data_IF_061076933543
#
_entry.id   IF_061076933543
#
_cell.length_a   1.000
_cell.length_b   1.000
_cell.length_c   1.000
_cell.angle_alpha   90.00
_cell.angle_beta   90.00
_cell.angle_gamma   90.00
#
_symmetry.space_group_name_H-M   'P 1'
#
loop_
_entity.id
_entity.type
_entity.pdbx_description
1 polymer ?
#
# COMPACT_ATOMS: atom_id res chain seq x y z
N UNK A 1 -1.42 0.88 -22.42
CA UNK A 1 -2.54 2.12 -22.16
C UNK A 1 -3.74 1.09 -21.35
N UNK A 2 -3.65 -0.27 -22.07
CA UNK A 2 -4.71 -1.21 -21.71
C UNK A 2 -4.23 -1.82 -19.96
N UNK A 3 -2.90 -2.11 -19.69
CA UNK A 3 -2.53 -2.60 -18.74
C UNK A 3 -2.41 -1.46 -17.41
N UNK A 4 -2.66 -0.21 -17.68
CA UNK A 4 -2.19 0.72 -16.74
C UNK A 4 -3.91 0.67 -15.97
N UNK A 5 -4.69 0.69 -16.89
CA UNK A 5 -6.16 0.72 -16.24
C UNK A 5 -6.46 -0.42 -15.96
N UNK A 6 -6.58 -1.25 -16.35
CA UNK A 6 -6.28 -2.96 -15.44
C UNK A 6 -5.96 -2.60 -14.09
N UNK A 7 -4.68 -2.30 -13.59
CA UNK A 7 -4.10 -2.03 -12.38
C UNK A 7 -4.74 -0.98 -11.20
N UNK A 8 -5.21 0.46 -11.99
CA UNK A 8 -5.55 1.23 -11.13
C UNK A 8 -7.00 1.43 -10.82
N UNK A 9 -7.56 1.07 -11.80
CA UNK A 9 -9.14 0.86 -11.52
C UNK A 9 -9.94 -0.30 -10.93
N UNK A 10 -11.13 -0.30 -10.21
CA UNK A 10 -11.52 -1.24 -10.14
C UNK A 10 -12.01 -1.95 -11.36
N UNK A 11 -12.44 -2.93 -11.34
CA UNK A 11 -12.86 -3.41 -12.81
C UNK A 11 -12.11 -3.38 -14.00
N UNK A 12 -10.60 -2.59 -13.91
CA UNK A 12 -9.91 -2.13 -15.02
C UNK A 12 -11.05 -1.00 -15.52
N UNK A 13 -11.63 -0.46 -15.49
CA UNK A 13 -12.55 0.68 -15.77
C UNK A 13 -12.50 1.91 -15.07
N UNK A 14 -12.41 3.12 -15.86
CA UNK A 14 -12.36 4.59 -15.60
C UNK A 14 -14.00 4.91 -15.22
N UNK A 15 -14.46 5.15 -14.21
CA UNK A 15 -16.11 5.13 -13.93
C UNK A 15 -16.33 6.26 -13.73
N UNK A 16 -15.19 7.05 -13.04
CA UNK A 16 -15.28 7.84 -12.19
C UNK A 16 -13.93 8.44 -10.84
N UNK A 17 -14.17 8.91 -10.25
CA UNK A 17 -13.43 9.46 -9.47
C UNK A 17 -13.30 7.96 -8.09
N UNK A 18 -14.62 7.75 -7.47
CA UNK A 18 -14.00 6.37 -6.90
C UNK A 18 -14.51 4.95 -7.88
N UNK A 19 -14.21 4.85 -8.87
CA UNK A 19 -13.50 3.92 -9.45
C UNK A 19 -11.92 3.29 -9.40
N UNK A 20 -10.96 4.60 -8.72
CA UNK A 20 -9.74 4.75 -8.96
C UNK A 20 -9.48 4.12 -7.37
N UNK A 21 -8.80 3.02 -7.25
CA UNK A 21 -8.04 2.03 -6.36
C UNK A 21 -7.11 3.19 -5.74
N UNK A 22 -8.14 4.40 -4.70
CA UNK A 22 -6.98 5.13 -3.65
C UNK A 22 -6.42 4.77 -2.91
N UNK A 23 -7.16 3.93 -1.78
CA UNK A 23 -6.86 2.97 -0.47
C UNK A 23 -5.70 2.04 -1.50
N UNK A 24 -4.40 2.12 -0.83
CA UNK A 24 -3.83 1.17 -1.37
C UNK A 24 -4.02 -0.71 -0.82
N UNK A 25 -4.66 -0.45 0.49
CA UNK A 25 -5.42 -2.18 0.74
C UNK A 25 -6.46 -2.39 -0.55
N UNK A 26 -7.09 -1.59 -0.79
CA UNK A 26 -8.04 -2.13 -1.87
C UNK A 26 -6.82 -2.04 -3.00
N UNK A 27 -6.47 -1.64 -3.21
CA UNK A 27 -5.31 -1.72 -4.53
C UNK A 27 -4.76 -2.69 -4.22
N UNK A 28 -4.07 -3.22 -3.01
CA UNK A 28 -3.26 -4.61 -3.29
C UNK A 28 -4.25 -5.47 -3.53
N UNK A 29 -5.96 -5.75 -2.41
CA UNK A 29 -6.55 -6.93 -2.74
C UNK A 29 -6.80 -6.91 -4.12
N UNK A 30 -7.29 -6.05 -5.10
CA UNK A 30 -7.87 -5.84 -6.16
C UNK A 30 -6.96 -6.78 -7.21
N UNK A 31 -5.71 -5.75 -7.24
CA UNK A 31 -4.40 -6.46 -7.76
C UNK A 31 -4.43 -8.11 -7.40
N UNK A 32 -4.30 -8.74 -6.56
CA UNK A 32 -3.86 -10.00 -6.26
C UNK A 32 -5.58 -11.03 -6.51
N UNK A 33 -6.73 -10.47 -6.22
CA UNK A 33 -7.66 -10.75 -7.04
C UNK A 33 -7.76 -10.97 -8.34
N UNK A 34 -7.28 -9.95 -9.77
CA UNK A 34 -7.00 -10.47 -10.94
C UNK A 34 -5.90 -10.61 -11.11
N UNK A 35 -4.84 -12.02 -10.30
CA UNK A 35 -4.13 -12.26 -10.68
C UNK A 35 -2.66 -11.68 -11.48
N UNK A 36 -2.71 -10.51 -10.95
CA UNK A 36 -1.54 -9.34 -11.64
C UNK A 36 -0.13 -9.57 -10.55
N UNK A 37 -0.52 -9.60 -9.26
CA UNK A 37 0.51 -9.59 -8.32
C UNK A 37 -0.65 -10.92 -7.13
N UNK A 38 0.58 -11.23 -6.24
CA UNK A 38 -0.13 -11.97 -5.23
C UNK A 38 0.57 -10.90 -3.95
N UNK A 39 -0.46 -10.85 -3.05
CA UNK A 39 -0.10 -10.43 -1.26
C UNK A 39 0.29 -11.51 -0.39
N UNK A 40 2.08 -11.69 -0.46
CA UNK A 40 2.77 -12.83 -0.12
C UNK A 40 2.70 -12.58 1.56
N UNK A 41 2.15 -11.40 2.17
CA UNK A 41 2.56 -10.48 3.27
C UNK A 41 2.36 -12.21 4.54
N UNK A 42 1.49 -12.46 4.45
CA UNK A 42 0.84 -13.95 5.43
C UNK A 42 1.86 -14.72 5.01
N UNK A 43 1.85 -15.41 4.13
CA UNK A 43 3.19 -16.42 3.76
C UNK A 43 4.57 -16.59 3.84
N UNK A 44 5.22 -14.96 4.33
CA UNK A 44 5.84 -15.08 4.55
C UNK A 44 6.17 -14.30 6.13
N UNK A 45 5.45 -14.03 6.71
CA UNK A 45 5.46 -14.32 8.29
C UNK A 45 4.74 -13.01 8.82
N UNK A 46 3.77 -12.18 8.22
CA UNK A 46 3.17 -11.33 8.59
C UNK A 46 1.81 -11.61 9.49
N UNK A 47 1.81 -10.81 10.50
CA UNK A 47 0.55 -11.18 11.57
C UNK A 47 -0.92 -9.77 10.73
N UNK A 48 -1.96 -10.33 11.71
CA UNK A 48 -3.37 -9.31 11.54
C UNK A 48 -2.75 -8.38 11.60
N UNK A 49 -3.48 -7.30 10.26
CA UNK A 49 -3.77 -5.84 10.04
C UNK A 49 -5.04 -5.68 10.12
N UNK A 50 -5.41 -4.74 11.72
CA UNK A 50 -6.50 -3.96 11.88
C UNK A 50 -6.76 -2.79 10.92
N UNK A 51 -6.89 -3.12 9.89
CA UNK A 51 -7.45 -2.52 8.71
C UNK A 51 -9.12 -1.94 8.19
N UNK A 52 -9.02 -0.54 8.90
CA UNK A 52 -10.48 0.01 8.43
C UNK A 52 -10.09 1.70 8.31
N UNK A 53 -9.72 1.94 6.61
CA UNK A 53 -9.44 2.84 6.32
C UNK A 53 -10.99 4.13 6.56
N UNK A 54 -10.84 5.14 6.81
CA UNK A 54 -11.75 6.43 6.60
C UNK A 54 -11.47 7.85 6.16
N UNK A 55 -10.04 7.97 6.34
CA UNK A 55 -8.87 9.09 5.78
C UNK A 55 -9.93 10.19 4.92
N UNK A 56 -9.82 9.30 3.75
CA UNK A 56 -10.89 10.57 2.76
C UNK A 56 -12.39 10.85 2.79
N UNK A 57 -13.06 9.66 3.55
CA UNK A 57 -14.51 10.42 3.63
C UNK A 57 -14.59 11.05 4.65
N UNK A 58 -13.58 11.05 5.75
CA UNK A 58 -13.75 11.87 6.69
C UNK A 58 -12.53 13.15 6.72
N UNK A 59 -11.76 13.06 5.65
CA UNK A 59 -11.26 14.44 5.12
C UNK A 59 -11.87 15.27 3.78
N UNK A 60 -12.75 15.25 3.13
CA UNK A 60 -13.12 15.82 2.12
C UNK A 60 -12.67 16.86 1.16
N UNK A 61 -11.98 17.36 2.42
CA UNK A 61 -11.58 19.16 1.97
C UNK A 61 -9.81 19.11 1.65
N UNK A 62 -9.53 17.71 1.39
CA UNK A 62 -8.30 17.45 0.86
C UNK A 62 -8.17 16.67 -0.44
N UNK A 63 -9.49 16.72 -0.59
CA UNK A 63 -9.34 16.05 -2.23
C UNK A 63 -10.52 17.05 -3.21
N UNK A 64 -10.13 18.11 -4.22
CA UNK A 64 -11.30 18.42 -5.07
C UNK A 64 -12.43 18.01 -5.37
N UNK A 65 -11.94 16.28 -5.75
CA UNK A 65 -13.56 15.39 -6.42
C UNK A 65 -14.65 15.27 -4.94
N UNK A 66 -13.61 15.18 -3.89
CA UNK A 66 -14.92 15.39 -2.83
C UNK A 66 -15.94 16.11 -2.44
N UNK A 67 -15.48 17.49 -3.49
CA UNK A 67 -16.91 17.98 -3.11
C UNK A 67 -18.20 17.54 -3.67
N UNK A 68 -18.30 16.70 -4.36
CA UNK A 68 -19.43 16.04 -4.83
C UNK A 68 -19.80 15.12 -3.56
N UNK A 69 -20.54 15.12 -3.15
CA UNK A 69 -21.51 14.72 -2.38
C UNK A 69 -21.58 12.74 -2.59
N UNK A 70 -21.78 12.57 -4.24
CA UNK A 70 -21.72 11.13 -4.55
C UNK A 70 -20.82 10.45 -4.37
N UNK A 71 -19.64 11.30 -4.38
CA UNK A 71 -18.07 10.59 -4.22
C UNK A 71 -17.98 10.08 -3.05
N UNK A 72 -18.30 10.91 -2.29
CA UNK A 72 -17.99 10.97 -0.66
C UNK A 72 -19.11 10.09 -0.29
N UNK A 73 -20.24 9.41 -0.70
CA UNK A 73 -20.91 8.18 -0.24
C UNK A 73 -20.34 6.82 -0.82
N UNK A 74 -19.72 7.03 -2.13
CA UNK A 74 -19.28 5.30 -3.07
C UNK A 74 -18.14 5.38 -2.18
N UNK A 75 -17.31 6.73 -1.62
CA UNK A 75 -16.26 5.99 -1.01
C UNK A 75 -16.19 5.34 0.36
N UNK A 76 -17.45 6.00 0.65
CA UNK A 76 -17.93 5.83 2.43
C UNK A 76 -18.36 3.54 2.06
N UNK A 77 -18.66 3.62 0.58
CA UNK A 77 -18.89 1.90 0.85
C UNK A 77 -17.63 0.89 0.32
N UNK A 78 -16.95 2.09 -0.29
CA UNK A 78 -15.01 1.19 -0.27
C UNK A 78 -14.97 1.06 1.47
N UNK A 79 -14.74 2.22 1.73
CA UNK A 79 -14.24 1.71 3.53
C UNK A 79 -14.86 0.74 4.42
N UNK A 80 -16.60 0.44 4.20
CA UNK A 80 -16.98 -0.59 4.76
C UNK A 80 -16.52 -1.70 4.13
N UNK A 81 -16.75 -2.07 3.05
CA UNK A 81 -16.01 -3.30 2.37
C UNK A 81 -14.24 -3.75 2.67
N UNK A 82 -13.77 -2.74 2.93
CA UNK A 82 -12.14 -2.80 3.42
C UNK A 82 -12.30 -3.10 4.70
N UNK A 83 -13.01 -2.98 5.62
CA UNK A 83 -13.39 -3.14 7.16
C UNK A 83 -13.63 -4.39 7.18
N UNK A 84 -13.94 -4.96 6.42
CA UNK A 84 -14.71 -6.31 6.39
C UNK A 84 -13.51 -7.41 5.73
N UNK A 85 -12.55 -6.46 5.03
CA UNK A 85 -11.43 -7.83 4.80
C UNK A 85 -10.61 -7.99 6.15
N UNK A 86 -10.04 -9.12 5.97
CA UNK A 86 -8.58 -9.43 6.68
C UNK A 86 -6.91 -9.42 5.85
N UNK A 87 -5.96 -8.68 6.76
CA UNK A 87 -5.34 -7.92 5.88
C UNK A 87 -4.14 -8.60 6.83
N UNK A 88 -3.01 -8.77 6.77
CA UNK A 88 -1.69 -8.78 7.52
C UNK A 88 -0.56 -8.07 6.98
N UNK A 89 0.18 -7.84 7.99
CA UNK A 89 1.26 -6.53 7.64
C UNK A 89 2.45 -7.10 8.32
N UNK A 90 3.53 -7.08 7.75
CA UNK A 90 4.53 -7.42 8.64
C UNK A 90 5.43 -5.85 9.59
N UNK A 91 4.88 -6.48 10.68
CA UNK A 91 5.72 -5.35 11.70
C UNK A 91 7.02 -4.59 11.89
N UNK A 92 7.40 -3.50 11.31
CA UNK A 92 8.61 -2.80 11.48
C UNK A 92 9.79 -3.54 12.21
N UNK A 93 9.43 -3.73 12.73
CA UNK A 93 10.56 -5.02 14.00
C UNK A 93 10.75 -6.51 13.98
N UNK A 94 9.61 -6.84 13.20
CA UNK A 94 9.99 -8.02 12.24
C UNK A 94 10.64 -8.10 11.16
N UNK A 95 10.88 -6.88 9.99
CA UNK A 95 10.88 -6.78 9.04
C UNK A 95 12.48 -7.33 8.59
N UNK A 96 13.47 -6.67 9.41
CA UNK A 96 14.96 -7.35 8.99
C UNK A 96 15.30 -8.93 8.95
N UNK A 97 14.24 -9.42 10.08
CA UNK A 97 13.79 -10.59 10.47
C UNK A 97 13.68 -11.83 9.29
N UNK A 98 13.10 -11.07 8.53
CA UNK A 98 11.93 -11.73 7.32
C UNK A 98 12.42 -11.30 5.94
N UNK A 99 13.87 -10.27 5.92
CA UNK A 99 14.62 -9.56 4.69
C UNK A 99 14.52 -10.73 4.11
N UNK A 100 15.51 -12.04 4.32
CA UNK A 100 15.82 -12.75 3.31
C UNK A 100 14.59 -13.85 2.64
N UNK A 101 12.98 -13.15 2.87
CA UNK A 101 11.64 -13.69 1.67
C UNK A 101 11.25 -12.92 1.14
N UNK A 102 11.87 -11.75 1.02
CA UNK A 102 11.15 -10.60 0.19
C UNK A 102 12.99 -10.37 -1.11
N UNK A 103 12.13 -10.67 -2.44
CA UNK A 103 12.78 -10.20 -3.26
C UNK A 103 12.88 -9.10 -4.08
N UNK A 104 14.25 -9.00 -4.89
CA UNK A 104 13.94 -7.41 -5.26
C UNK A 104 12.68 -7.61 -6.36
N UNK A 105 12.38 -6.39 -6.54
CA UNK A 105 11.05 -5.84 -7.15
C UNK A 105 9.66 -6.51 -7.03
N UNK A 106 9.73 -6.95 -5.80
CA UNK A 106 8.54 -7.15 -4.82
C UNK A 106 7.61 -5.54 -4.62
N UNK A 107 6.52 -5.46 -4.74
CA UNK A 107 5.87 -4.25 -4.47
C UNK A 107 5.67 -4.30 -2.42
N UNK A 108 6.78 -3.00 -2.14
CA UNK A 108 6.35 -2.86 -0.50
C UNK A 108 5.52 -1.64 -0.72
N UNK A 109 4.40 -1.85 0.02
CA UNK A 109 3.59 -1.22 0.64
C UNK A 109 3.50 -0.58 2.50
N UNK A 110 3.77 0.97 2.84
CA UNK A 110 4.44 0.90 4.40
C UNK A 110 2.99 1.10 4.82
N UNK A 111 2.60 0.63 5.81
CA UNK A 111 1.50 0.66 6.33
C UNK A 111 2.06 1.76 7.70
N UNK A 112 0.84 2.04 8.52
CA UNK A 112 0.92 3.21 9.35
C UNK A 112 0.52 2.79 10.69
N UNK A 113 0.80 3.76 11.60
CA UNK A 113 0.23 3.82 12.85
C UNK A 113 -1.29 5.02 12.64
N UNK A 114 -2.01 5.20 11.90
CA UNK A 114 -2.42 6.52 11.87
C UNK A 114 -3.74 5.74 11.69
N UNK A 115 -4.85 6.15 12.68
CA UNK A 115 -5.90 5.41 12.71
C UNK A 115 -7.38 4.92 11.76
N UNK A 116 -6.77 5.76 10.87
CA UNK A 116 -8.45 5.64 9.62
C UNK A 116 -7.74 6.00 8.20
N UNK A 117 -6.00 5.31 8.52
CA UNK A 117 -4.98 5.42 7.35
C UNK A 117 -4.70 4.25 6.42
N UNK A 118 -4.30 4.04 5.80
CA UNK A 118 -4.31 2.28 5.61
C UNK A 118 -2.58 2.46 5.52
N UNK A 119 -2.57 2.82 4.07
CA UNK A 119 -0.56 2.86 3.88
C UNK A 119 -0.25 4.46 3.73
N UNK A 120 1.05 4.80 3.86
CA UNK A 120 1.77 6.31 3.71
C UNK A 120 2.47 6.71 2.21
N UNK A 121 3.29 5.15 2.05
CA UNK A 121 3.76 5.24 1.30
C UNK A 121 4.46 3.80 0.10
N UNK A 122 4.63 3.75 -1.07
CA UNK A 122 5.16 2.81 -1.46
C UNK A 122 6.17 2.94 -2.36
N UNK A 123 6.87 1.28 -2.26
CA UNK A 123 8.28 0.99 -3.43
C UNK A 123 8.16 -0.19 -3.83
N UNK A 124 9.21 -0.18 -4.05
CA UNK A 124 10.02 -1.29 -4.60
C UNK A 124 11.36 -1.79 -3.93
N UNK A 125 10.83 -3.70 -3.22
CA UNK A 125 12.69 -3.56 -2.88
C UNK A 125 13.53 -3.89 -3.56
N UNK A 126 14.51 -3.78 -2.92
CA UNK A 126 15.69 -3.41 -4.24
C UNK A 126 17.12 -3.91 -2.86
N UNK A 127 17.92 -5.29 -3.13
CA UNK A 127 18.29 -5.85 -2.51
C UNK A 127 20.31 -5.51 -3.23
N UNK A 128 20.82 -4.97 -1.72
CA UNK A 128 22.31 -4.51 -2.22
C UNK A 128 22.56 -4.80 -1.01
N UNK A 129 23.84 -5.42 -1.18
CA UNK A 129 24.73 -6.26 0.10
C UNK A 129 24.20 -6.76 1.34
N UNK A 130 23.35 -8.13 0.65
CA UNK A 130 22.23 -8.62 1.33
C UNK A 130 21.17 -8.07 2.07
N UNK A 131 20.91 -6.80 2.31
CA UNK A 131 20.31 -6.31 2.91
C UNK A 131 19.30 -5.33 1.68
N UNK A 132 17.62 -5.92 2.21
CA UNK A 132 16.23 -4.94 1.49
C UNK A 132 16.77 -3.48 1.27
N UNK A 133 16.26 -2.76 0.03
CA UNK A 133 15.89 -1.45 0.17
C UNK A 133 14.96 -1.12 -0.76
N UNK A 134 14.69 0.20 -0.56
CA UNK A 134 13.57 0.89 -1.07
C UNK A 134 14.19 1.64 -2.51
N UNK A 135 13.49 1.40 -3.32
CA UNK A 135 13.16 2.18 -5.14
C UNK A 135 12.10 2.35 -4.41
N UNK A 136 12.01 4.10 -4.70
CA UNK A 136 10.41 4.81 -4.64
C UNK A 136 10.92 6.05 -5.13
N UNK A 137 9.84 6.84 -5.42
CA UNK A 137 9.63 8.33 -5.81
C UNK A 137 9.89 9.06 -4.48
N UNK A 138 10.84 10.09 -4.20
CA UNK A 138 11.16 10.67 -3.14
C UNK A 138 10.63 11.86 -3.57
N UNK A 139 9.62 12.61 -2.33
CA UNK A 139 8.88 13.47 -2.22
C UNK A 139 10.58 14.73 -1.57
N UNK A 140 10.95 14.30 -0.77
CA UNK A 140 11.83 15.08 -0.51
C UNK A 140 13.49 15.17 -1.24
N UNK A 141 13.60 14.34 -2.41
CA UNK A 141 14.66 14.60 -2.90
C UNK A 141 13.78 14.64 -4.66
N UNK A 142 12.88 14.48 -4.89
CA UNK A 142 12.43 14.94 -6.00
C UNK A 142 12.34 14.19 -7.14
N UNK A 143 12.97 12.78 -7.13
CA UNK A 143 13.35 11.75 -7.74
C UNK A 143 13.33 10.36 -7.45
N UNK A 144 13.19 9.34 -8.30
CA UNK A 144 12.94 8.05 -7.51
C UNK A 144 14.30 7.37 -7.73
N UNK A 145 14.70 7.67 -5.88
CA UNK A 145 16.21 7.38 -5.71
C UNK A 145 15.64 5.67 -4.97
N UNK A 146 17.03 5.19 -4.52
CA UNK A 146 16.86 3.75 -4.02
C UNK A 146 17.80 4.81 -2.70
N UNK A 147 17.23 3.87 -1.08
CA UNK A 147 17.23 4.58 -0.12
C UNK A 147 18.78 4.26 0.59
N UNK A 148 19.21 4.69 0.94
CA UNK A 148 20.52 4.90 1.65
C UNK A 148 20.80 3.99 2.43
N UNK A 149 19.15 3.87 3.42
CA UNK A 149 19.19 2.84 4.41
C UNK A 149 18.43 1.41 4.02
N UNK A 150 19.15 0.38 4.78
CA UNK A 150 17.74 -0.58 4.34
C UNK A 150 16.10 -0.46 4.79
N UNK A 151 15.63 -0.84 4.46
CA UNK A 151 13.77 -0.75 4.56
C UNK A 151 13.76 -1.20 6.22
N UNK A 152 14.13 -1.75 7.42
CA UNK A 152 13.91 -1.90 8.40
C UNK A 152 14.20 -0.81 9.14
N UNK A 153 15.92 -0.22 8.75
CA UNK A 153 15.86 0.74 9.45
C UNK A 153 15.20 2.36 8.61
N UNK A 154 14.77 2.18 7.45
CA UNK A 154 14.18 3.45 6.51
C UNK A 154 12.97 3.89 7.63
N UNK A 155 11.99 2.38 7.51
CA UNK A 155 11.07 2.41 8.30
C UNK A 155 11.42 2.90 10.15
N UNK A 156 12.28 2.50 10.54
CA UNK A 156 12.56 2.73 11.90
C UNK A 156 12.33 4.02 12.40
N UNK A 157 12.98 4.96 10.93
CA UNK A 157 13.66 6.18 11.32
C UNK A 157 11.93 7.57 11.40
N UNK A 158 10.84 6.64 11.24
CA UNK A 158 9.60 7.36 10.95
C UNK A 158 8.68 6.56 11.65
N UNK A 159 8.14 7.19 12.87
CA UNK A 159 7.33 6.40 14.16
C UNK A 159 6.01 6.22 13.90
N UNK A 160 5.44 7.18 12.60
CA UNK A 160 4.12 6.89 12.29
C UNK A 160 4.01 5.45 10.67
N UNK A 161 5.46 5.04 10.73
CA UNK A 161 5.36 3.71 9.67
C UNK A 161 5.51 2.80 11.06
N UNK A 162 4.39 1.65 10.55
CA UNK A 162 4.01 1.13 11.42
C UNK A 162 4.80 -0.94 11.26
N UNK A 163 4.96 -0.72 9.61
CA UNK A 163 5.22 -1.89 9.24
C UNK A 163 5.11 -1.89 7.33
N UNK A 164 4.70 -3.27 6.85
CA UNK A 164 4.53 -3.76 5.27
C UNK A 164 3.83 -4.92 4.71
N UNK A 165 3.59 -3.95 3.89
CA UNK A 165 2.68 -5.35 3.20
C UNK A 165 4.03 -5.70 1.97
N UNK A 166 3.75 -6.74 1.48
CA UNK A 166 4.84 -7.50 0.27
C UNK A 166 3.75 -8.18 -0.76
N UNK A 167 3.69 -7.31 -1.75
CA UNK A 167 3.02 -7.66 -3.24
C UNK A 167 3.92 -8.43 -4.04
N UNK A 168 4.28 -9.64 -4.70
CA UNK A 168 4.96 -10.08 -5.65
C UNK A 168 4.36 -10.46 -6.96
N UNK A 169 4.84 -9.87 -8.18
CA UNK A 169 4.31 -9.95 -9.43
C UNK A 169 4.34 -11.76 -9.96
N UNK A 170 2.96 -11.87 -10.85
CA UNK A 170 2.86 -13.18 -11.43
C UNK A 170 3.31 -13.34 -12.84
#
# INVERSE_FOLDING_TARGET
MEQIGNVRYRHGKNEGYPSRLHYFSDWLSQNDAKGILKDITQEIGGVAYPNAPTFMTENPQFYPQLSDPKNVEELKKVEAELAKKSFHYIPRDKIQSLESKIQSGDMIAITTSIKNLDMVHVGFAFERNGRIHLMHASSKNKEVEISSMPLSDYLAANKSQSGIMVGRWK
#
